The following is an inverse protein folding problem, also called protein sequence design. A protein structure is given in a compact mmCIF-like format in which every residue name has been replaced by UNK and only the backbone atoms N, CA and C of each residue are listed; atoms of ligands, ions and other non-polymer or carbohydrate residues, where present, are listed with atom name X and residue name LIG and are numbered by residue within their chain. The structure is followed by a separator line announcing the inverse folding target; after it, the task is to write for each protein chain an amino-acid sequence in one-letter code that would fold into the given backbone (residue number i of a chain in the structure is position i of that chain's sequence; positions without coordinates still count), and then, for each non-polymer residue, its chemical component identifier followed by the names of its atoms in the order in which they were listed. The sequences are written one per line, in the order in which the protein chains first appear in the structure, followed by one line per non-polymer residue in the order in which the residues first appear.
data_IF_790155198924
#
_entry.id   IF_790155198924
#
_cell.length_a   1.000
_cell.length_b   1.000
_cell.length_c   1.000
_cell.angle_alpha   90.00
_cell.angle_beta   90.00
_cell.angle_gamma   90.00
#
_symmetry.space_group_name_H-M   'P 1'
#
loop_
_entity.id
_entity.type
_entity.pdbx_description
1 polymer ?
#
# COMPACT_ATOMS: atom_id res chain seq x y z
N UNK A 1 -29.69 45.42 22.29
CA UNK A 1 -28.93 46.77 21.64
C UNK A 1 -27.67 46.79 22.21
N UNK A 2 -26.43 47.72 21.08
CA UNK A 2 -24.89 47.31 21.51
C UNK A 2 -24.20 46.40 21.05
N UNK A 3 -23.31 46.07 20.19
CA UNK A 3 -23.17 47.15 18.83
C UNK A 3 -21.34 48.10 19.43
N UNK A 4 -20.28 46.94 19.07
CA UNK A 4 -19.26 47.99 18.92
C UNK A 4 -17.93 46.88 19.14
N UNK A 5 -17.17 46.97 17.99
CA UNK A 5 -16.35 47.54 17.05
C UNK A 5 -15.84 46.37 16.11
N UNK A 6 -15.78 46.47 14.99
CA UNK A 6 -14.60 46.21 13.94
C UNK A 6 -13.23 46.18 13.90
N UNK A 7 -12.44 45.58 13.84
CA UNK A 7 -11.33 45.52 13.32
C UNK A 7 -10.76 44.48 12.67
N UNK A 8 -11.16 44.42 11.17
CA UNK A 8 -9.93 43.85 9.95
C UNK A 8 -8.68 44.08 10.33
N UNK A 9 -8.22 43.10 10.44
CA UNK A 9 -6.44 43.27 9.24
C UNK A 9 -6.50 41.78 8.84
N UNK A 10 -7.00 42.26 7.09
CA UNK A 10 -6.58 41.86 5.91
C UNK A 10 -4.95 41.52 5.65
N UNK A 11 -4.01 40.61 5.92
CA UNK A 11 -2.76 40.06 5.57
C UNK A 11 -2.88 39.39 4.19
N UNK A 12 -3.39 39.73 3.19
CA UNK A 12 -3.17 39.11 1.80
C UNK A 12 -1.12 40.14 1.12
N UNK A 13 -0.60 39.67 0.10
CA UNK A 13 0.12 39.88 -0.99
C UNK A 13 1.53 39.39 0.13
N UNK A 14 2.19 38.04 -0.85
CA UNK A 14 2.64 37.80 -2.09
C UNK A 14 3.62 37.38 -2.15
N UNK A 15 3.93 36.33 -2.19
CA UNK A 15 5.79 35.62 -3.06
C UNK A 15 5.20 34.49 -4.00
N UNK A 16 5.19 34.77 -5.00
CA UNK A 16 5.30 33.76 -6.13
C UNK A 16 5.90 34.42 -7.19
N UNK A 17 7.12 33.90 -7.48
CA UNK A 17 7.09 33.32 -8.79
C UNK A 17 6.87 32.33 -9.30
N UNK A 18 6.09 31.93 -9.89
CA UNK A 18 5.96 32.42 -11.35
C UNK A 18 7.04 31.73 -12.14
N UNK A 19 7.16 29.95 -12.38
CA UNK A 19 8.17 29.99 -14.17
C UNK A 19 6.48 29.40 -14.30
N UNK A 20 6.07 30.19 -15.59
CA UNK A 20 4.93 29.44 -16.15
C UNK A 20 5.32 28.59 -17.37
N UNK A 21 5.17 27.63 -17.51
CA UNK A 21 4.93 26.90 -18.76
C UNK A 21 3.76 26.00 -19.21
N UNK A 22 2.36 26.58 -19.04
CA UNK A 22 1.62 26.35 -19.37
C UNK A 22 0.80 27.38 -19.95
N UNK A 23 1.22 27.85 -20.88
CA UNK A 23 0.56 29.37 -21.75
C UNK A 23 -0.72 28.72 -22.58
N UNK A 24 -1.61 28.88 -22.15
CA UNK A 24 -3.22 29.13 -23.10
C UNK A 24 -4.28 29.02 -21.61
N UNK A 25 -5.09 30.29 -21.48
CA UNK A 25 -5.33 31.09 -21.70
C UNK A 25 -6.20 32.33 -21.42
N UNK A 26 -6.98 33.17 -21.92
CA UNK A 26 -8.08 33.61 -21.99
C UNK A 26 -8.36 35.18 -20.90
N UNK A 27 -8.34 36.33 -21.36
CA UNK A 27 -9.09 37.57 -21.31
C UNK A 27 -10.22 37.34 -22.33
N UNK A 28 -11.68 37.16 -20.64
CA UNK A 28 -12.98 37.50 -22.11
C UNK A 28 -12.81 37.20 -23.91
N UNK A 29 -13.13 36.06 -24.37
CA UNK A 29 -14.09 36.21 -25.67
C UNK A 29 -15.65 35.39 -25.42
N UNK A 30 -16.55 35.30 -25.46
CA UNK A 30 -17.80 34.24 -25.89
C UNK A 30 -17.20 33.22 -26.72
N UNK A 31 -17.86 32.10 -25.84
CA UNK A 31 -18.35 30.57 -26.41
C UNK A 31 -18.52 29.45 -25.66
N UNK A 32 -19.27 29.20 -25.80
CA UNK A 32 -19.88 27.93 -24.74
C UNK A 32 -19.16 26.60 -25.51
N UNK A 33 -19.22 25.46 -24.55
CA UNK A 33 -18.87 24.34 -24.60
C UNK A 33 -17.88 24.03 -23.49
N UNK A 34 -17.43 22.91 -22.80
CA UNK A 34 -18.09 21.92 -22.99
C UNK A 34 -17.59 21.33 -21.23
N UNK A 35 -18.24 20.81 -20.57
CA UNK A 35 -18.17 20.17 -18.92
C UNK A 35 -17.54 18.63 -19.89
N UNK A 36 -16.49 18.66 -20.18
CA UNK A 36 -15.53 17.38 -20.06
C UNK A 36 -15.71 16.04 -18.92
N UNK A 37 -16.23 15.31 -19.17
CA UNK A 37 -16.73 14.46 -18.39
C UNK A 37 -14.94 14.06 -18.55
N UNK A 38 -14.30 13.99 -17.29
CA UNK A 38 -13.12 13.11 -17.04
C UNK A 38 -13.43 11.99 -16.74
N UNK A 39 -13.24 10.92 -17.96
CA UNK A 39 -13.04 9.92 -17.76
C UNK A 39 -12.00 9.47 -17.02
N UNK A 40 -11.93 9.02 -16.09
CA UNK A 40 -10.19 8.68 -15.42
C UNK A 40 -10.00 7.66 -16.03
N UNK A 41 -8.75 8.35 -16.73
CA UNK A 41 -7.81 7.32 -17.32
C UNK A 41 -7.02 6.62 -16.05
N UNK A 42 -7.40 5.24 -15.83
CA UNK A 42 -6.41 4.44 -15.31
C UNK A 42 -4.76 4.85 -15.73
N UNK A 43 -4.53 5.07 -14.61
CA UNK A 43 -2.46 5.12 -15.30
C UNK A 43 -2.29 4.05 -15.74
N UNK A 44 -1.06 3.87 -16.61
CA UNK A 44 -0.22 2.68 -17.05
C UNK A 44 0.21 1.63 -15.76
N UNK A 45 0.18 2.19 -14.87
CA UNK A 45 1.06 1.78 -13.75
C UNK A 45 -0.57 0.56 -13.52
N UNK A 46 -1.18 0.65 -12.73
CA UNK A 46 -2.45 0.88 -12.13
C UNK A 46 -3.22 -0.55 -12.86
N UNK A 47 -3.21 -0.51 -14.82
CA UNK A 47 -4.05 -1.01 -15.65
C UNK A 47 -2.92 -2.55 -15.63
N UNK A 48 -0.81 -2.02 -15.19
CA UNK A 48 -0.39 -3.35 -15.70
C UNK A 48 -0.38 -3.92 -14.15
N UNK A 49 -0.72 -3.31 -13.21
CA UNK A 49 -0.61 -3.94 -11.73
C UNK A 49 -2.29 -4.99 -11.77
N UNK A 50 -3.16 -4.59 -12.43
CA UNK A 50 -4.50 -5.36 -12.61
C UNK A 50 -4.44 -6.26 -13.35
N UNK A 51 -3.96 -5.87 -14.65
CA UNK A 51 -3.25 -7.17 -15.47
C UNK A 51 -2.23 -8.43 -14.82
N UNK A 52 -1.48 -7.85 -13.85
CA UNK A 52 -0.79 -9.03 -13.17
C UNK A 52 -1.36 -9.82 -12.26
N UNK A 53 -2.85 -9.56 -11.21
CA UNK A 53 -3.59 -9.95 -10.80
C UNK A 53 -4.28 -10.26 -11.32
N UNK A 54 -4.94 -10.30 -12.21
CA UNK A 54 -5.76 -11.40 -13.73
C UNK A 54 -4.72 -12.21 -14.34
N UNK A 55 -3.51 -12.19 -14.01
CA UNK A 55 -2.84 -13.53 -14.90
C UNK A 55 -2.84 -14.63 -13.52
N UNK A 56 -2.61 -14.20 -12.29
CA UNK A 56 -2.87 -14.98 -11.29
C UNK A 56 -4.06 -15.95 -10.55
N UNK A 57 -5.02 -14.27 -10.51
CA UNK A 57 -6.24 -14.80 -10.47
C UNK A 57 -7.66 -15.20 -10.63
N UNK A 58 -7.09 -14.95 -12.77
CA UNK A 58 -7.96 -15.25 -13.68
C UNK A 58 -8.83 -13.57 -13.37
N UNK A 59 -9.69 -13.68 -14.32
CA UNK A 59 -10.50 -12.23 -14.93
C UNK A 59 -12.04 -12.14 -13.95
N UNK A 60 -12.39 -13.11 -13.15
CA UNK A 60 -13.43 -12.29 -13.27
C UNK A 60 -14.26 -12.49 -11.61
N UNK A 61 -13.14 -12.30 -10.63
CA UNK A 61 -13.36 -12.58 -9.43
C UNK A 61 -12.42 -12.01 -8.45
N UNK A 62 -11.88 -10.69 -8.51
CA UNK A 62 -11.00 -10.37 -6.79
C UNK A 62 -11.63 -8.63 -7.06
N UNK A 63 -11.56 -8.03 -5.48
CA UNK A 63 -11.55 -6.78 -5.16
C UNK A 63 -10.03 -5.85 -5.46
N UNK A 64 -9.51 -5.82 -6.55
CA UNK A 64 -8.54 -4.51 -6.91
C UNK A 64 -8.70 -3.61 -5.48
N UNK A 65 -9.55 -3.28 -5.10
CA UNK A 65 -9.23 -2.23 -4.13
C UNK A 65 -8.44 -2.80 -2.95
N UNK A 66 -9.20 -3.80 -2.49
CA UNK A 66 -8.68 -4.37 -1.27
C UNK A 66 -7.58 -4.98 -0.94
N UNK A 67 -7.04 -5.66 -2.85
CA UNK A 67 -5.59 -6.23 -3.09
C UNK A 67 -4.62 -5.02 -2.32
N UNK A 68 -5.19 -3.69 -3.48
CA UNK A 68 -4.31 -2.81 -3.32
C UNK A 68 -3.62 -2.15 -1.52
N UNK A 69 -5.41 -1.86 -0.81
CA UNK A 69 -5.39 -1.59 0.72
C UNK A 69 -4.10 -3.31 1.16
N UNK A 70 -4.23 -4.18 1.01
CA UNK A 70 -3.65 -4.89 1.77
C UNK A 70 -2.40 -4.71 1.43
N UNK A 71 -1.60 -4.39 0.04
CA UNK A 71 -0.13 -4.26 -0.26
C UNK A 71 0.04 -3.28 0.47
N UNK A 72 -0.75 -2.50 0.37
CA UNK A 72 0.13 -0.85 0.95
C UNK A 72 -0.10 -1.20 2.59
N UNK A 73 -0.58 -1.90 3.22
CA UNK A 73 -0.29 -2.11 4.74
C UNK A 73 1.26 -3.53 4.95
N UNK A 74 0.98 -4.55 3.60
CA UNK A 74 2.65 -5.10 4.01
C UNK A 74 3.30 -4.06 3.73
N UNK A 75 3.55 -3.22 2.80
CA UNK A 75 4.81 -2.47 2.87
C UNK A 75 5.20 -1.92 3.98
N UNK A 76 4.97 -1.84 5.03
CA UNK A 76 4.99 -1.30 6.20
C UNK A 76 6.11 -2.70 6.67
N UNK A 77 6.13 -3.75 6.46
CA UNK A 77 6.70 -4.99 6.69
C UNK A 77 8.10 -4.80 6.04
N UNK A 78 9.20 -4.63 6.59
CA UNK A 78 10.29 -4.19 5.79
C UNK A 78 11.49 -5.11 5.45
N UNK A 79 11.71 -5.87 6.23
CA UNK A 79 12.46 -7.04 7.00
C UNK A 79 11.96 -8.18 7.24
N UNK A 80 13.01 -9.39 6.49
CA UNK A 80 12.60 -10.96 5.92
C UNK A 80 12.25 -11.62 7.31
N UNK A 81 12.85 -10.85 9.00
CA UNK A 81 11.88 -11.37 9.74
C UNK A 81 10.88 -11.13 10.08
N UNK A 82 10.06 -10.43 9.75
CA UNK A 82 8.87 -9.65 10.20
C UNK A 82 8.16 -10.62 9.23
N UNK A 83 8.33 -10.68 7.83
CA UNK A 83 8.20 -11.43 7.10
C UNK A 83 7.69 -13.14 7.18
N UNK A 84 8.74 -13.73 8.07
CA UNK A 84 8.55 -14.91 8.06
C UNK A 84 7.83 -14.94 9.03
N UNK A 85 7.98 -14.01 10.72
CA UNK A 85 6.45 -14.42 11.53
C UNK A 85 5.09 -14.23 10.96
N UNK A 86 5.26 -13.10 10.13
CA UNK A 86 3.86 -13.34 9.42
C UNK A 86 3.05 -14.57 8.58
N UNK A 87 4.27 -14.96 7.74
CA UNK A 87 4.03 -16.32 6.82
C UNK A 87 3.84 -17.57 7.61
N UNK A 88 4.68 -17.25 9.04
CA UNK A 88 4.56 -18.93 9.32
C UNK A 88 3.48 -18.53 10.82
N UNK A 89 2.86 -17.77 10.97
CA UNK A 89 1.63 -17.56 11.61
C UNK A 89 0.19 -17.65 11.03
N UNK A 90 0.26 -17.35 9.70
CA UNK A 90 -0.65 -16.93 9.05
C UNK A 90 -1.33 -18.87 8.16
N UNK A 91 0.39 -19.70 7.92
CA UNK A 91 0.11 -20.82 7.77
C UNK A 91 0.03 -21.23 6.35
N UNK A 92 -0.31 -19.82 5.55
CA UNK A 92 -0.48 -19.71 4.24
C UNK A 92 0.59 -19.40 3.35
N UNK A 93 1.40 -19.79 2.55
CA UNK A 93 2.19 -19.96 1.59
C UNK A 93 1.71 -19.88 0.07
N UNK A 94 0.30 -20.25 0.07
CA UNK A 94 -0.47 -20.18 -0.89
C UNK A 94 -1.04 -19.11 -1.82
N UNK A 95 -0.93 -18.11 -1.32
CA UNK A 95 -1.29 -16.78 -1.66
C UNK A 95 -0.11 -15.89 -1.92
N UNK A 96 0.95 -16.55 -1.74
CA UNK A 96 2.48 -15.50 -1.54
C UNK A 96 2.79 -14.79 -2.95
N UNK A 97 2.33 -15.80 -3.92
CA UNK A 97 2.49 -15.23 -5.20
C UNK A 97 1.48 -13.59 -5.30
N UNK A 98 0.60 -13.45 -5.10
CA UNK A 98 -0.61 -12.52 -5.01
C UNK A 98 0.20 -11.82 -4.03
N UNK A 99 0.71 -11.82 -3.02
CA UNK A 99 1.34 -10.59 -2.05
C UNK A 99 2.60 -10.15 -2.75
N UNK A 100 3.49 -11.11 -3.58
CA UNK A 100 4.81 -10.43 -4.14
C UNK A 100 4.23 -9.49 -5.24
N UNK A 101 3.31 -10.10 -6.32
CA UNK A 101 2.44 -8.91 -7.04
C UNK A 101 1.83 -7.90 -6.57
N UNK A 102 1.58 -7.64 -5.01
CA UNK A 102 1.28 -6.56 -4.54
C UNK A 102 2.24 -5.61 -4.11
N UNK A 103 3.24 -6.44 -3.61
CA UNK A 103 4.62 -5.66 -3.24
C UNK A 103 5.27 -4.91 -4.36
N UNK A 104 5.22 -5.71 -5.65
CA UNK A 104 5.71 -5.31 -6.71
C UNK A 104 5.60 -4.13 -7.17
N UNK A 105 4.34 -3.75 -7.41
CA UNK A 105 4.03 -2.36 -7.54
C UNK A 105 3.41 -1.39 -6.30
N UNK A 106 3.32 -2.13 -5.44
CA UNK A 106 2.95 -0.92 -3.94
C UNK A 106 4.63 -0.56 -3.77
N UNK A 107 5.62 -1.21 -3.36
CA UNK A 107 6.98 -1.19 -2.65
C UNK A 107 7.91 -2.56 -2.79
N UNK A 108 8.68 -2.17 -4.22
CA UNK A 108 9.38 -2.80 -4.66
C UNK A 108 10.66 -3.00 -4.13
N UNK A 109 11.02 -2.34 -3.13
CA UNK A 109 12.12 -2.43 -2.15
C UNK A 109 12.17 -3.47 -1.04
N UNK A 110 10.47 -3.59 -0.64
CA UNK A 110 10.18 -5.06 0.10
C UNK A 110 10.02 -6.13 -0.05
N UNK A 111 10.19 -6.85 -1.72
CA UNK A 111 9.77 -7.93 -2.67
C UNK A 111 11.24 -8.89 -2.15
N UNK A 112 12.52 -7.80 -1.73
CA UNK A 112 13.90 -8.76 -1.65
C UNK A 112 13.75 -9.64 -0.26
N UNK A 113 13.31 -8.79 0.96
CA UNK A 113 12.61 -9.22 2.17
C UNK A 113 11.49 -10.15 2.27
N UNK A 114 10.32 -9.97 1.50
CA UNK A 114 9.19 -11.19 1.53
C UNK A 114 10.23 -12.20 0.70
N UNK A 115 10.82 -12.72 -0.35
CA UNK A 115 11.25 -13.69 -1.17
C UNK A 115 12.10 -14.18 -0.10
N UNK A 116 12.97 -14.16 0.35
CA UNK A 116 14.06 -14.41 1.81
C UNK A 116 12.95 -15.36 2.56
N UNK A 117 12.02 -14.63 3.01
CA UNK A 117 11.13 -15.41 4.24
C UNK A 117 10.26 -16.14 3.69
N UNK A 118 9.84 -15.93 2.19
CA UNK A 118 9.42 -17.00 2.04
C UNK A 118 9.82 -18.19 1.86
N UNK A 119 11.34 -18.08 1.34
CA UNK A 119 12.18 -19.06 0.98
C UNK A 119 12.62 -20.02 2.43
N UNK A 120 12.59 -19.32 3.58
CA UNK A 120 12.76 -19.91 4.75
C UNK A 120 11.88 -20.29 5.73
N UNK A 121 10.66 -19.69 5.32
CA UNK A 121 9.42 -21.00 5.79
C UNK A 121 8.90 -22.23 4.49
N UNK A 122 9.24 -22.13 3.68
CA UNK A 122 9.18 -23.59 2.60
C UNK A 122 10.39 -24.25 2.99
N UNK A 123 11.57 -23.92 3.06
CA UNK A 123 12.53 -24.93 3.73
C UNK A 123 12.22 -25.38 5.46
N UNK A 124 11.24 -24.54 6.39
CA UNK A 124 11.30 -25.29 7.46
C UNK A 124 10.30 -26.64 7.61
N UNK A 125 10.80 -27.57 8.42
CA UNK A 125 10.05 -28.79 8.65
C UNK A 125 8.46 -28.55 8.70
N UNK A 126 8.64 -27.72 9.87
CA UNK A 126 7.08 -26.90 10.51
C UNK A 126 7.39 -25.41 10.56
N UNK A 127 6.56 -24.73 9.67
CA UNK A 127 6.57 -23.60 9.57
C UNK A 127 6.62 -22.61 11.21
N UNK A 128 5.37 -22.76 12.30
CA UNK A 128 5.64 -22.79 13.63
C UNK A 128 6.99 -22.97 13.93
N UNK A 129 7.87 -23.77 14.25
CA UNK A 129 9.39 -23.61 14.57
C UNK A 129 9.86 -22.53 14.33
N UNK A 130 10.23 -22.05 13.33
CA UNK A 130 10.15 -20.44 13.44
C UNK A 130 9.92 -19.32 13.92
N UNK A 131 8.52 -19.61 14.52
CA UNK A 131 8.30 -18.51 15.76
C UNK A 131 8.37 -19.39 17.04
N UNK A 132 7.80 -20.05 17.38
CA UNK A 132 7.26 -21.16 18.41
C UNK A 132 8.62 -21.80 19.25
N UNK A 133 9.73 -21.60 18.27
CA UNK A 133 10.90 -23.09 18.49
C UNK A 133 11.70 -22.53 19.58
N UNK A 134 12.53 -23.55 20.35
CA UNK A 134 13.58 -23.04 20.92
C UNK A 134 14.74 -22.50 20.67
N UNK A 135 15.15 -20.86 21.38
CA UNK A 135 15.76 -20.13 20.83
C UNK A 135 15.07 -19.05 20.04
N UNK A 136 14.21 -19.09 19.50
CA UNK A 136 13.35 -17.48 19.17
C UNK A 136 13.05 -16.09 19.80
N UNK A 137 13.86 -15.47 19.09
CA UNK A 137 13.46 -14.27 19.74
C UNK A 137 12.64 -13.10 18.72
N UNK A 138 11.52 -12.87 19.41
CA UNK A 138 10.40 -12.42 18.65
C UNK A 138 10.23 -11.09 19.13
N UNK A 139 10.55 -9.27 18.24
CA UNK A 139 10.22 -8.29 18.40
C UNK A 139 8.43 -8.61 19.01
N UNK A 140 8.66 -7.33 20.44
CA UNK A 140 6.94 -7.62 21.63
C UNK A 140 6.14 -7.52 20.58
N UNK A 141 5.63 -6.94 19.61
CA UNK A 141 4.56 -7.36 18.66
C UNK A 141 4.36 -8.53 18.18
N UNK A 142 5.31 -8.91 17.75
CA UNK A 142 5.28 -10.31 17.53
C UNK A 142 4.96 -11.44 18.47
N UNK A 143 5.40 -11.01 19.13
CA UNK A 143 5.26 -12.45 20.51
C UNK A 143 4.27 -12.52 21.19
N UNK A 144 2.89 -11.17 21.46
CA UNK A 144 1.97 -10.95 21.90
C UNK A 144 1.24 -11.87 20.54
N UNK A 145 1.48 -11.88 19.76
CA UNK A 145 0.39 -12.32 18.46
C UNK A 145 0.64 -13.90 18.22
N UNK A 146 1.89 -14.11 18.28
CA UNK A 146 2.60 -15.85 18.46
C UNK A 146 1.77 -16.56 19.87
N UNK A 147 1.85 -15.65 20.85
CA UNK A 147 1.52 -16.44 22.43
C UNK A 147 0.26 -17.39 22.31
N UNK A 148 -0.64 -17.00 21.64
CA UNK A 148 -1.50 -17.84 22.02
C UNK A 148 -1.57 -18.96 20.83
N UNK A 149 -1.10 -18.83 19.41
CA UNK A 149 -0.99 -20.06 18.46
C UNK A 149 0.16 -21.14 18.99
N UNK A 150 1.57 -20.50 19.78
CA UNK A 150 2.69 -21.13 20.64
C UNK A 150 1.96 -21.95 21.77
N UNK A 151 0.80 -21.06 22.52
CA UNK A 151 0.51 -21.94 23.98
C UNK A 151 -0.67 -23.11 23.50
N UNK A 152 -1.01 -23.07 22.31
CA UNK A 152 -2.12 -23.95 21.82
C UNK A 152 -1.50 -25.28 20.95
N UNK A 153 -0.28 -25.13 20.64
CA UNK A 153 0.90 -26.26 19.62
C UNK A 153 0.94 -27.12 20.25
#
# INVERSE_FOLDING_TARGET
MRAHALRSLVLAVLLVPALAACSGGDGAGEAGGTASQASQSESQEVTAWRAALEEELGTDTFDFAALQQAAAADCARTDAAAWTVELALSGNLSTSALTRVGLEHACADVVPAFDEAVATVEQAADPLDLVCGPGVELPAEAALTADLVCANR
#
